data_IF_479073136405
#
_entry.id   IF_479073136405
#
_cell.length_a   1.000
_cell.length_b   1.000
_cell.length_c   1.000
_cell.angle_alpha   90.00
_cell.angle_beta   90.00
_cell.angle_gamma   90.00
#
_symmetry.space_group_name_H-M   'P 1'
#
loop_
_entity.id
_entity.type
_entity.pdbx_description
1 polymer ?
#
# COMPACT_ATOMS: atom_id res chain seq x y z
N UNK A 1 27.26 -1.17 -19.34
CA UNK A 1 26.01 -1.40 -20.12
C UNK A 1 24.96 -0.15 -20.01
N UNK A 2 25.14 1.00 -20.95
CA UNK A 2 24.57 2.16 -20.69
C UNK A 2 22.97 1.98 -21.27
N UNK A 3 22.08 2.12 -19.97
CA UNK A 3 20.83 2.00 -20.36
C UNK A 3 20.55 3.67 -20.88
N UNK A 4 19.77 2.83 -22.35
CA UNK A 4 18.91 4.66 -22.77
C UNK A 4 17.61 4.75 -22.35
N UNK A 5 17.95 5.88 -22.08
CA UNK A 5 16.69 6.50 -21.55
C UNK A 5 15.88 6.63 -22.74
N UNK A 6 14.61 6.48 -22.72
CA UNK A 6 14.01 6.67 -24.29
C UNK A 6 12.51 7.68 -23.83
N UNK A 7 12.75 8.67 -24.16
CA UNK A 7 11.62 9.84 -24.14
C UNK A 7 10.38 9.62 -24.78
N UNK A 8 9.53 9.61 -24.18
CA UNK A 8 7.89 10.41 -25.11
C UNK A 8 7.50 12.10 -24.95
N UNK A 9 6.99 12.37 -26.46
CA UNK A 9 6.37 13.47 -26.41
C UNK A 9 4.96 13.45 -26.43
N UNK A 10 4.36 13.38 -25.30
CA UNK A 10 3.34 13.22 -24.42
C UNK A 10 2.61 14.57 -25.21
N UNK A 11 1.61 14.63 -26.20
CA UNK A 11 0.70 15.42 -26.81
C UNK A 11 -0.84 15.39 -26.03
N UNK A 12 -0.82 15.63 -25.04
CA UNK A 12 -2.37 15.61 -24.12
C UNK A 12 -2.49 16.51 -23.38
N UNK A 13 -2.90 17.42 -22.68
CA UNK A 13 -4.14 18.18 -23.54
C UNK A 13 -4.03 19.77 -22.81
N UNK A 14 -3.99 20.79 -23.38
CA UNK A 14 -4.49 21.95 -22.78
C UNK A 14 -5.40 22.37 -23.64
N UNK A 15 -6.95 22.04 -23.60
CA UNK A 15 -8.41 22.05 -24.11
C UNK A 15 -8.59 23.48 -23.56
N UNK A 16 -8.07 24.52 -23.25
CA UNK A 16 -8.61 25.51 -22.74
C UNK A 16 -8.12 26.98 -23.40
N UNK A 17 -8.16 26.61 -24.37
CA UNK A 17 -8.09 28.54 -25.32
C UNK A 17 -8.02 28.32 -26.13
N UNK A 18 -9.21 28.49 -27.47
CA UNK A 18 -8.59 28.75 -29.33
C UNK A 18 -8.75 30.22 -29.14
N UNK A 19 -7.71 31.07 -29.98
CA UNK A 19 -7.97 31.78 -30.45
C UNK A 19 -7.19 31.33 -32.34
N UNK A 20 -7.76 31.05 -33.64
CA UNK A 20 -7.71 31.47 -34.77
C UNK A 20 -6.06 31.18 -35.33
N UNK A 21 -5.88 30.11 -36.11
CA UNK A 21 -4.86 30.22 -37.36
C UNK A 21 -3.85 30.24 -36.98
N UNK A 22 -2.82 28.84 -36.79
CA UNK A 22 -1.43 29.08 -37.48
C UNK A 22 -1.26 27.61 -37.65
N UNK A 23 -0.92 26.90 -38.85
CA UNK A 23 -0.32 25.90 -39.25
C UNK A 23 1.15 25.31 -38.60
N UNK A 24 1.47 25.86 -37.06
CA UNK A 24 2.88 25.18 -36.10
C UNK A 24 3.20 24.14 -37.48
N UNK A 25 4.05 24.42 -38.55
CA UNK A 25 5.12 23.63 -38.73
C UNK A 25 5.90 22.67 -37.46
N UNK A 26 5.95 21.76 -37.36
CA UNK A 26 7.00 20.87 -36.58
C UNK A 26 7.64 21.53 -36.06
N UNK A 27 8.14 22.46 -35.35
CA UNK A 27 9.67 22.69 -35.26
C UNK A 27 10.66 22.10 -34.23
N UNK A 28 10.95 21.18 -34.41
CA UNK A 28 11.63 19.90 -33.10
C UNK A 28 11.48 20.55 -32.10
N UNK A 29 10.35 20.25 -31.07
CA UNK A 29 10.21 20.41 -30.01
C UNK A 29 10.80 19.79 -28.92
N UNK A 30 12.33 20.49 -28.47
CA UNK A 30 13.26 19.93 -27.62
C UNK A 30 12.15 19.56 -26.41
N UNK A 31 12.04 18.01 -25.97
CA UNK A 31 11.63 17.37 -24.83
C UNK A 31 11.83 17.79 -23.83
N UNK A 32 11.35 18.57 -23.01
CA UNK A 32 11.73 19.15 -21.77
C UNK A 32 11.78 18.05 -20.69
N UNK A 33 12.95 17.96 -20.18
CA UNK A 33 12.97 16.75 -19.11
C UNK A 33 11.94 16.52 -18.18
N UNK A 34 11.57 17.69 -17.92
CA UNK A 34 10.77 17.89 -16.50
C UNK A 34 9.24 18.87 -17.00
N UNK A 35 8.37 18.49 -16.99
CA UNK A 35 7.18 19.67 -17.62
C UNK A 35 6.90 20.36 -16.55
N UNK A 36 6.08 21.67 -16.63
CA UNK A 36 5.57 23.06 -15.87
C UNK A 36 5.24 22.89 -14.78
N UNK A 37 4.60 21.74 -14.81
CA UNK A 37 3.96 21.20 -13.62
C UNK A 37 4.51 20.54 -12.55
N UNK A 38 6.05 20.34 -13.09
CA UNK A 38 6.97 19.23 -12.02
C UNK A 38 6.90 17.72 -12.55
N UNK A 39 6.03 17.09 -13.23
CA UNK A 39 6.20 15.72 -13.47
C UNK A 39 7.55 15.73 -14.39
N UNK A 40 8.31 14.35 -14.01
CA UNK A 40 9.07 13.99 -15.28
C UNK A 40 8.29 13.16 -16.59
N UNK A 41 8.97 14.01 -17.98
CA UNK A 41 8.96 13.37 -18.92
C UNK A 41 9.35 12.24 -19.60
N UNK A 42 9.97 11.61 -18.41
CA UNK A 42 11.11 10.20 -19.48
C UNK A 42 10.30 8.97 -18.94
N UNK A 43 10.64 8.25 -20.20
CA UNK A 43 9.93 6.67 -20.20
C UNK A 43 10.98 5.82 -19.17
N UNK A 44 10.47 5.34 -18.27
CA UNK A 44 11.06 4.30 -17.32
C UNK A 44 11.75 2.92 -18.24
N UNK A 45 13.18 2.66 -18.36
CA UNK A 45 13.24 1.81 -19.01
C UNK A 45 12.45 0.33 -18.47
N UNK A 46 12.15 -0.64 -19.29
CA UNK A 46 11.40 -1.89 -19.07
C UNK A 46 12.73 -2.79 -17.91
N UNK A 47 12.70 -3.05 -16.79
CA UNK A 47 13.77 -3.93 -16.33
C UNK A 47 12.88 -5.03 -16.07
N UNK A 48 13.63 -6.06 -16.72
CA UNK A 48 13.28 -7.56 -16.42
C UNK A 48 13.39 -7.74 -15.07
N UNK A 49 12.17 -8.88 -14.62
CA UNK A 49 12.68 -9.06 -13.73
C UNK A 49 11.41 -8.03 -12.34
N UNK A 50 10.23 -7.44 -12.72
CA UNK A 50 10.02 -6.61 -11.78
C UNK A 50 9.42 -7.05 -10.99
N UNK A 51 8.28 -8.24 -10.92
CA UNK A 51 7.59 -8.57 -10.08
C UNK A 51 8.56 -9.09 -8.78
N UNK A 52 9.38 -9.86 -9.03
CA UNK A 52 10.31 -10.42 -7.93
C UNK A 52 11.03 -9.47 -7.48
N UNK A 53 11.36 -8.02 -7.48
CA UNK A 53 12.07 -7.39 -6.59
C UNK A 53 10.67 -6.56 -6.30
N UNK A 54 9.65 -6.37 -6.27
CA UNK A 54 8.47 -6.16 -5.66
C UNK A 54 8.56 -6.85 -4.58
N UNK A 55 8.52 -8.25 -4.21
CA UNK A 55 8.07 -9.26 -3.71
C UNK A 55 9.68 -9.06 -2.81
N UNK A 56 10.77 -8.76 -2.82
CA UNK A 56 12.00 -8.88 -1.92
C UNK A 56 12.02 -7.83 -0.65
N UNK A 57 10.41 -6.92 -1.07
CA UNK A 57 10.73 -5.78 -0.06
C UNK A 57 8.87 -5.44 0.32
N UNK A 58 8.46 -6.41 0.33
CA UNK A 58 6.98 -6.13 0.66
C UNK A 58 6.60 -4.94 1.39
N UNK A 59 7.07 -4.21 2.37
CA UNK A 59 7.07 -3.34 3.55
C UNK A 59 6.82 -2.08 2.55
N UNK A 60 7.93 -1.67 1.94
CA UNK A 60 7.98 -0.48 1.17
C UNK A 60 7.06 -0.87 -0.29
N UNK A 61 7.15 -2.07 -0.52
CA UNK A 61 6.10 -1.91 -1.92
C UNK A 61 4.58 -1.58 -1.49
N UNK A 62 4.23 -1.88 -0.19
CA UNK A 62 3.22 -1.91 0.52
C UNK A 62 2.77 -0.53 0.44
N UNK A 63 3.87 0.62 1.29
CA UNK A 63 3.55 2.15 1.40
C UNK A 63 3.81 2.83 0.00
N UNK A 64 4.02 2.10 -0.70
CA UNK A 64 4.22 2.88 -2.26
C UNK A 64 2.86 2.38 -3.03
N UNK A 65 2.10 1.53 -2.94
CA UNK A 65 1.41 1.41 -3.45
C UNK A 65 0.14 2.29 -3.54
N UNK A 66 -0.79 2.33 -4.68
CA UNK A 66 -2.29 3.38 -4.26
C UNK A 66 -2.98 2.96 -3.01
N UNK A 67 -3.62 3.82 -2.39
CA UNK A 67 -4.61 3.11 -1.49
C UNK A 67 -5.93 2.19 -1.34
N UNK A 68 -6.01 2.02 -2.81
CA UNK A 68 -7.03 1.09 -3.17
C UNK A 68 -6.04 -0.30 -3.18
N UNK A 69 -5.06 -0.70 -3.44
CA UNK A 69 -4.10 -2.01 -3.72
C UNK A 69 -3.77 -1.95 -2.17
N UNK A 70 -3.66 -1.33 -1.38
CA UNK A 70 -2.98 -1.48 -0.20
C UNK A 70 -4.36 -1.92 0.87
N UNK A 71 -5.41 -1.33 0.97
CA UNK A 71 -6.59 -1.87 1.23
C UNK A 71 -7.40 -3.37 1.22
N UNK A 72 -6.98 -3.94 -0.24
CA UNK A 72 -7.55 -4.87 -0.61
C UNK A 72 -6.25 -6.31 -0.10
N UNK A 73 -4.90 -5.60 -0.35
CA UNK A 73 -4.04 -6.42 0.15
C UNK A 73 -3.93 -6.78 1.41
N UNK A 74 -4.02 -6.06 2.49
CA UNK A 74 -4.34 -6.06 3.83
C UNK A 74 -5.71 -6.82 4.62
N UNK A 75 -6.63 -6.82 3.13
CA UNK A 75 -8.00 -7.41 3.19
C UNK A 75 -7.51 -8.61 2.85
N UNK A 76 -7.34 -9.28 2.08
CA UNK A 76 -6.36 -10.82 1.68
C UNK A 76 -6.17 -11.29 3.14
N UNK A 77 -5.07 -10.46 3.10
CA UNK A 77 -3.84 -10.49 4.17
C UNK A 77 -4.73 -11.44 5.52
N UNK A 78 -5.66 -10.41 5.99
CA UNK A 78 -6.05 -10.25 6.91
C UNK A 78 -7.38 -11.98 6.87
N UNK A 79 -8.01 -12.02 5.91
CA UNK A 79 -9.22 -13.19 5.35
C UNK A 79 -8.47 -14.37 5.37
N UNK A 80 -6.78 -14.13 4.40
CA UNK A 80 -6.02 -15.99 4.72
C UNK A 80 -5.36 -16.26 5.71
N UNK A 81 -4.76 -15.24 6.47
CA UNK A 81 -4.62 -15.95 8.33
C UNK A 81 -5.89 -16.38 9.23
N UNK A 82 -7.59 -15.70 8.90
CA UNK A 82 -8.61 -16.48 9.61
C UNK A 82 -9.14 -17.64 8.69
N UNK A 83 -8.60 -17.85 7.40
CA UNK A 83 -9.04 -19.12 6.67
C UNK A 83 -8.10 -20.20 6.87
N UNK A 84 -6.60 -19.75 7.10
CA UNK A 84 -5.96 -21.04 7.40
C UNK A 84 -5.77 -21.88 8.99
N UNK A 85 -6.25 -20.72 9.85
CA UNK A 85 -6.08 -21.01 11.60
C UNK A 85 -8.17 -21.97 11.54
N UNK A 86 -8.37 -21.44 10.51
CA UNK A 86 -9.93 -21.94 10.77
C UNK A 86 -9.83 -23.24 10.28
N UNK A 87 -8.95 -23.56 9.07
CA UNK A 87 -8.72 -24.80 8.93
C UNK A 87 -7.84 -25.65 9.74
N UNK A 88 -6.93 -25.35 10.71
CA UNK A 88 -5.90 -26.05 11.68
C UNK A 88 -7.43 -26.06 12.72
N UNK A 89 -8.27 -25.50 13.31
CA UNK A 89 -9.27 -25.61 13.84
C UNK A 89 -9.78 -26.78 13.90
N UNK A 90 -10.35 -26.94 12.16
CA UNK A 90 -10.72 -27.89 11.41
C UNK A 90 -10.70 -29.20 11.37
N UNK A 91 -9.21 -29.16 11.21
CA UNK A 91 -8.29 -30.38 11.55
C UNK A 91 -8.34 -31.18 12.94
N UNK A 92 -7.90 -30.10 13.82
CA UNK A 92 -8.16 -30.63 15.71
C UNK A 92 -9.29 -31.26 15.68
N UNK A 93 -10.73 -30.33 15.41
CA UNK A 93 -11.99 -31.28 15.57
C UNK A 93 -12.61 -32.57 14.67
N UNK A 94 -11.59 -32.41 13.41
CA UNK A 94 -11.70 -33.95 12.92
C UNK A 94 -10.73 -34.90 12.93
N UNK A 95 -9.67 -34.33 13.70
CA UNK A 95 -8.89 -35.71 14.82
C UNK A 95 -9.47 -36.12 16.00
N UNK A 96 -9.74 -35.11 16.36
CA UNK A 96 -10.42 -35.50 17.48
C UNK A 96 -11.82 -36.10 17.66
N UNK A 97 -12.04 -36.16 16.60
CA UNK A 97 -13.41 -36.81 15.87
C UNK A 97 -14.80 -35.97 16.99
N UNK A 98 -14.71 -34.62 17.04
CA UNK A 98 -16.10 -33.56 17.47
C UNK A 98 -16.70 -33.33 16.62
N UNK A 99 -16.68 -33.72 14.94
CA UNK A 99 -17.74 -33.62 13.93
C UNK A 99 -18.39 -34.95 13.33
N UNK A 100 -18.16 -35.80 14.88
CA UNK A 100 -19.15 -37.19 14.17
C UNK A 100 -21.15 -36.68 14.82
N UNK A 101 -21.59 -36.88 14.44
CA UNK A 101 -23.00 -37.18 14.57
C UNK A 101 -23.42 -37.16 15.97
N UNK A 102 -23.26 -38.24 16.65
CA UNK A 102 -22.89 -38.38 18.07
C UNK A 102 -22.40 -37.42 18.97
N UNK A 103 -21.39 -36.82 18.04
CA UNK A 103 -20.17 -36.04 19.33
C UNK A 103 -20.75 -34.25 19.50
N UNK A 104 -21.76 -34.07 18.12
CA UNK A 104 -22.20 -32.65 17.52
C UNK A 104 -22.90 -32.31 18.88
N UNK A 105 -22.89 -30.90 19.07
CA UNK A 105 -23.46 -29.87 20.30
C UNK A 105 -24.42 -30.09 20.74
N UNK A 106 -25.45 -30.68 20.04
CA UNK A 106 -27.28 -31.28 20.19
C UNK A 106 -26.80 -32.64 20.75
N UNK A 107 -26.06 -33.25 20.73
CA UNK A 107 -25.82 -34.60 21.43
C UNK A 107 -25.19 -35.13 22.18
N UNK A 108 -24.12 -33.75 22.72
CA UNK A 108 -23.23 -33.90 23.70
C UNK A 108 -23.30 -34.30 25.12
N UNK A 109 -24.70 -33.87 24.90
CA UNK A 109 -25.60 -34.04 26.65
C UNK A 109 -25.78 -35.23 27.01
N UNK A 110 -26.33 -36.41 25.94
CA UNK A 110 -26.31 -37.73 25.92
C UNK A 110 -24.99 -38.23 25.70
N UNK A 111 -24.23 -38.54 24.95
CA UNK A 111 -23.07 -39.29 25.08
C UNK A 111 -21.97 -38.80 26.21
N UNK A 112 -22.20 -37.67 26.76
CA UNK A 112 -21.64 -37.04 28.10
C UNK A 112 -20.07 -36.86 27.29
N UNK A 113 -19.72 -36.42 25.93
CA UNK A 113 -18.62 -36.09 25.22
C UNK A 113 -18.31 -34.50 25.17
N UNK A 114 -16.85 -34.34 25.62
CA UNK A 114 -16.33 -33.05 25.78
C UNK A 114 -15.39 -32.60 24.51
N UNK A 115 -15.85 -31.61 23.92
CA UNK A 115 -14.84 -31.49 22.85
C UNK A 115 -13.81 -30.66 23.23
N UNK A 116 -13.26 -30.48 21.80
CA UNK A 116 -11.94 -29.42 22.07
C UNK A 116 -12.37 -28.08 22.05
N UNK A 117 -13.49 -27.92 21.17
CA UNK A 117 -13.55 -26.25 21.39
C UNK A 117 -15.39 -26.64 21.50
N UNK A 118 -16.49 -26.04 22.44
CA UNK A 118 -17.67 -26.13 22.15
C UNK A 118 -18.52 -25.16 21.00
N UNK A 119 -19.47 -25.97 20.92
CA UNK A 119 -20.42 -24.90 19.83
C UNK A 119 -19.62 -25.56 18.39
N UNK A 120 -19.30 -26.00 18.42
CA UNK A 120 -18.61 -26.33 16.85
C UNK A 120 -19.37 -27.52 15.82
N UNK A 121 -20.40 -27.16 14.70
CA UNK A 121 -20.99 -27.72 13.85
C UNK A 121 -20.00 -28.28 12.46
N UNK A 122 -19.39 -27.84 12.28
CA UNK A 122 -18.62 -27.85 10.92
C UNK A 122 -17.67 -26.70 10.31
N UNK A 123 -17.35 -26.77 9.57
CA UNK A 123 -16.17 -26.00 8.88
C UNK A 123 -16.54 -24.43 9.34
N UNK A 124 -17.76 -23.93 8.83
CA UNK A 124 -18.11 -22.24 9.26
C UNK A 124 -18.21 -21.98 10.74
N UNK A 125 -18.23 -22.83 11.66
CA UNK A 125 -18.55 -22.76 13.17
C UNK A 125 -16.94 -22.42 13.35
N UNK A 126 -15.83 -23.08 13.13
CA UNK A 126 -14.49 -23.05 13.28
C UNK A 126 -14.13 -22.01 12.55
N UNK A 127 -14.84 -21.75 11.01
CA UNK A 127 -13.92 -20.36 10.69
C UNK A 127 -14.71 -18.89 11.72
N UNK A 128 -16.15 -19.38 11.97
CA UNK A 128 -16.85 -18.10 13.34
C UNK A 128 -15.30 -17.65 14.37
N UNK A 129 -14.84 -19.12 14.83
CA UNK A 129 -14.19 -19.28 15.96
C UNK A 129 -12.85 -18.97 15.90
N UNK A 130 -12.17 -18.65 15.00
CA UNK A 130 -11.32 -18.41 14.35
C UNK A 130 -10.95 -16.66 14.24
N UNK A 131 -12.07 -16.13 13.58
CA UNK A 131 -12.24 -14.63 14.21
C UNK A 131 -12.76 -14.29 15.21
N UNK A 132 -13.65 -14.85 16.27
CA UNK A 132 -13.57 -14.41 17.21
C UNK A 132 -12.52 -14.34 18.12
N UNK A 133 -11.49 -15.49 17.91
CA UNK A 133 -10.20 -15.42 18.50
C UNK A 133 -9.54 -14.27 18.17
N UNK A 134 -8.89 -14.47 17.09
CA UNK A 134 -7.49 -13.77 16.21
C UNK A 134 -8.30 -12.37 16.56
N UNK A 135 -9.75 -11.65 16.16
CA UNK A 135 -9.72 -10.95 16.91
C UNK A 135 -10.54 -10.12 18.25
N UNK A 136 -9.82 -10.91 19.05
CA UNK A 136 -10.85 -11.26 20.62
C UNK A 136 -11.89 -10.97 20.82
N UNK A 137 -12.94 -10.54 19.92
CA UNK A 137 -14.39 -10.52 20.08
C UNK A 137 -15.04 -11.10 21.60
N UNK A 138 -14.73 -12.67 21.27
CA UNK A 138 -15.21 -13.98 22.05
C UNK A 138 -16.62 -13.28 22.51
N UNK A 139 -17.47 -14.06 21.77
CA UNK A 139 -19.14 -14.16 22.06
C UNK A 139 -19.41 -15.14 23.12
N UNK A 140 -18.44 -15.85 23.36
CA UNK A 140 -18.64 -16.70 24.73
C UNK A 140 -19.40 -17.85 24.48
N UNK A 141 -20.03 -18.00 22.91
CA UNK A 141 -20.53 -19.00 22.80
C UNK A 141 -19.69 -20.72 22.22
N UNK A 142 -18.27 -20.17 21.39
CA UNK A 142 -17.50 -21.10 21.18
C UNK A 142 -16.39 -20.76 22.33
N UNK A 143 -16.40 -21.61 22.86
CA UNK A 143 -15.40 -21.76 24.25
C UNK A 143 -14.11 -23.12 23.91
N UNK A 144 -12.71 -22.37 24.18
CA UNK A 144 -11.57 -23.72 24.01
C UNK A 144 -12.33 -24.59 25.43
N UNK A 145 -11.89 -26.09 25.86
CA UNK A 145 -11.67 -26.49 26.52
C UNK A 145 -10.78 -27.40 27.37
N UNK A 146 -10.34 -27.72 28.51
CA UNK A 146 -9.11 -28.39 28.81
C UNK A 146 -9.03 -29.76 28.40
N UNK A 147 -9.90 -30.43 27.43
CA UNK A 147 -9.21 -31.57 26.78
C UNK A 147 -8.49 -31.91 26.17
N UNK A 148 -8.24 -30.90 25.13
CA UNK A 148 -7.27 -30.73 24.12
C UNK A 148 -6.32 -29.64 24.24
N UNK A 149 -4.97 -30.38 24.77
CA UNK A 149 -3.47 -29.62 24.48
C UNK A 149 -3.09 -28.80 23.28
N UNK A 150 -3.42 -29.45 22.40
CA UNK A 150 -2.94 -29.16 20.99
C UNK A 150 -3.97 -27.87 20.86
N UNK A 151 -5.36 -27.55 20.92
CA UNK A 151 -6.18 -26.83 21.32
C UNK A 151 -5.47 -25.56 21.58
N UNK A 152 -5.23 -25.20 22.85
CA UNK A 152 -4.17 -24.28 23.97
C UNK A 152 -3.47 -23.91 23.04
N UNK A 153 -2.48 -24.72 22.00
CA UNK A 153 -0.99 -24.38 21.95
C UNK A 153 -1.43 -23.55 20.52
N UNK A 154 -2.85 -24.12 20.00
CA UNK A 154 -2.90 -23.18 18.42
C UNK A 154 -3.63 -22.12 18.66
N UNK A 155 -4.12 -21.58 19.85
CA UNK A 155 -5.44 -20.68 20.31
C UNK A 155 -3.51 -19.41 20.82
N UNK A 156 -2.57 -20.18 21.70
CA UNK A 156 -1.59 -19.24 21.86
C UNK A 156 -0.71 -18.55 20.69
N UNK A 157 -0.52 -19.98 19.60
CA UNK A 157 0.14 -18.73 18.30
C UNK A 157 -0.38 -18.52 17.85
N UNK A 158 -2.28 -18.66 17.13
CA UNK A 158 -3.21 -17.68 17.02
C UNK A 158 -3.34 -16.21 17.44
N UNK A 159 -2.88 -16.16 18.55
CA UNK A 159 -2.63 -14.64 19.40
C UNK A 159 -1.26 -14.02 18.98
N UNK A 160 -0.08 -14.33 19.15
CA UNK A 160 1.17 -14.25 19.17
C UNK A 160 1.03 -13.83 17.71
N UNK A 161 0.27 -14.50 16.70
CA UNK A 161 0.40 -14.39 14.98
C UNK A 161 -0.64 -13.19 14.90
N UNK A 162 -1.46 -13.06 15.49
CA UNK A 162 -2.56 -12.09 15.11
C UNK A 162 -2.19 -10.67 15.38
N UNK A 163 -1.49 -10.49 16.23
CA UNK A 163 -1.02 -9.45 17.15
C UNK A 163 0.25 -8.77 16.57
N UNK A 164 0.93 -9.68 15.86
CA UNK A 164 2.36 -9.39 14.66
C UNK A 164 1.59 -9.00 13.43
N UNK A 165 0.60 -9.37 13.03
CA UNK A 165 -0.12 -8.83 11.67
C UNK A 165 -0.93 -7.39 12.24
N UNK A 166 -1.62 -7.43 13.02
CA UNK A 166 -2.06 -6.26 13.43
C UNK A 166 -1.39 -4.88 13.76
N UNK A 167 -0.23 -4.95 14.29
CA UNK A 167 1.14 -4.38 14.65
C UNK A 167 1.90 -3.99 13.15
N UNK A 168 2.03 -5.03 12.34
CA UNK A 168 2.41 -4.01 10.86
C UNK A 168 1.58 -3.68 10.13
N UNK A 169 0.07 -4.27 10.16
CA UNK A 169 -0.74 -3.22 9.32
C UNK A 169 -0.86 -1.83 10.05
N UNK A 170 -1.01 -1.59 11.31
CA UNK A 170 -1.41 -0.42 11.55
C UNK A 170 0.44 0.24 11.58
N UNK A 171 1.67 0.00 11.52
CA UNK A 171 2.44 0.62 11.12
C UNK A 171 2.60 1.22 10.04
N UNK A 172 2.07 -0.12 9.07
CA UNK A 172 2.13 0.05 7.54
C UNK A 172 1.11 1.64 7.03
N UNK A 173 -0.10 1.25 7.83
CA UNK A 173 -1.35 2.45 7.11
C UNK A 173 -0.66 3.89 8.38
N UNK A 174 0.01 4.22 9.23
CA UNK A 174 0.62 5.26 9.71
C UNK A 174 1.76 5.98 8.91
N UNK A 175 2.60 5.01 8.44
CA UNK A 175 3.57 5.36 7.71
C UNK A 175 3.09 6.10 6.15
N UNK A 176 2.22 5.39 5.90
CA UNK A 176 1.77 5.69 4.72
C UNK A 176 0.55 7.49 4.85
N UNK A 177 0.08 7.20 5.93
CA UNK A 177 -0.24 8.60 6.61
C UNK A 177 0.08 9.74 6.50
N UNK A 178 1.30 9.48 7.51
CA UNK A 178 2.61 10.36 7.63
C UNK A 178 3.08 10.66 6.52
N UNK A 179 3.36 10.15 5.08
CA UNK A 179 4.12 10.47 3.92
C UNK A 179 3.15 11.84 3.62
N UNK A 180 4.33 12.75 3.64
CA UNK A 180 3.69 14.49 3.18
C UNK A 180 3.56 13.81 1.11
N UNK A 181 2.46 13.62 1.24
CA UNK A 181 2.03 13.89 -0.14
C UNK A 181 2.65 15.04 -0.85
N UNK A 182 3.56 15.04 -1.32
CA UNK A 182 4.03 16.24 -2.33
C UNK A 182 3.00 16.81 -3.17
N UNK A 183 1.64 17.20 -2.75
CA UNK A 183 0.48 17.77 -3.57
C UNK A 183 1.65 19.00 -4.00
N UNK A 184 2.22 18.49 -5.39
CA UNK A 184 2.59 19.75 -6.18
C UNK A 184 1.69 20.98 -6.63
N UNK A 185 0.58 21.12 -5.69
CA UNK A 185 -0.39 22.20 -5.61
C UNK A 185 -0.18 23.26 -4.62
N UNK A 186 0.82 23.36 -3.64
CA UNK A 186 1.32 24.22 -2.88
C UNK A 186 2.43 25.28 -2.44
N UNK A 187 2.98 24.73 -3.81
CA UNK A 187 4.33 25.68 -4.25
C UNK A 187 4.44 25.93 -5.70
N UNK A 188 4.53 27.08 -5.93
CA UNK A 188 4.02 27.57 -7.20
C UNK A 188 5.14 28.25 -7.86
N UNK A 189 6.03 28.38 -9.51
CA UNK A 189 6.78 28.84 -9.79
C UNK A 189 6.15 29.58 -11.27
N UNK A 190 6.81 30.88 -11.09
CA UNK A 190 6.86 31.75 -12.45
C UNK A 190 6.46 30.81 -13.63
N UNK A 191 6.12 31.29 -14.23
CA UNK A 191 5.74 30.75 -16.09
C UNK A 191 7.10 30.99 -16.59
N UNK A 192 7.73 32.06 -16.33
CA UNK A 192 9.15 32.76 -17.24
C UNK A 192 9.91 32.99 -15.85
N UNK A 193 11.15 32.61 -16.67
CA UNK A 193 12.52 32.93 -15.53
C UNK A 193 12.95 34.64 -16.50
N UNK A 194 13.46 35.43 -15.80
CA UNK A 194 14.58 36.64 -16.03
C UNK A 194 15.57 36.70 -16.29
N UNK A 195 15.61 37.40 -17.10
CA UNK A 195 17.45 37.86 -16.79
C UNK A 195 17.77 39.11 -16.92
N UNK A 196 18.12 39.66 -15.38
CA UNK A 196 18.44 41.06 -15.48
C UNK A 196 20.15 41.27 -15.52
N UNK A 197 20.41 42.73 -15.15
CA UNK A 197 21.66 43.29 -14.71
C UNK A 197 21.35 43.63 -13.23
N UNK A 198 21.63 42.73 -12.20
CA UNK A 198 21.61 43.31 -10.53
C UNK A 198 22.77 43.74 -9.85
N UNK A 199 23.21 45.13 -9.53
CA UNK A 199 24.50 45.53 -8.82
C UNK A 199 25.98 45.18 -10.07
N UNK A 200 25.72 45.03 -11.19
CA UNK A 200 26.50 44.95 -12.32
C UNK A 200 26.76 43.65 -12.64
N UNK A 201 26.13 42.89 -11.82
CA UNK A 201 26.70 41.36 -12.62
C UNK A 201 24.82 40.72 -12.93
N UNK A 202 25.03 40.12 -14.29
CA UNK A 202 24.04 38.86 -14.68
C UNK A 202 23.73 38.22 -14.02
N UNK A 203 22.14 38.32 -13.74
CA UNK A 203 21.44 36.90 -12.76
C UNK A 203 20.75 37.15 -13.64
N UNK A 204 19.83 35.63 -13.14
CA UNK A 204 19.02 34.65 -13.62
C UNK A 204 18.01 34.74 -12.79
N UNK A 205 16.84 35.02 -12.51
CA UNK A 205 15.62 35.34 -11.72
C UNK A 205 14.29 34.91 -12.18
N UNK A 206 14.13 34.22 -10.95
CA UNK A 206 12.27 33.80 -10.98
C UNK A 206 12.10 33.78 -9.74
N UNK A 207 10.81 33.91 -9.96
CA UNK A 207 9.51 33.80 -7.82
C UNK A 207 9.38 32.49 -8.01
N UNK A 208 9.56 32.34 -6.84
CA UNK A 208 7.92 30.84 -6.26
C UNK A 208 7.38 31.48 -5.02
N UNK A 209 6.46 31.08 -4.68
CA UNK A 209 5.57 31.40 -4.07
C UNK A 209 5.33 30.15 -3.47
N UNK A 210 5.08 30.21 -1.90
CA UNK A 210 4.16 28.97 -0.96
C UNK A 210 3.11 29.53 -0.96
N UNK A 211 2.17 29.21 -0.59
CA UNK A 211 0.74 28.67 -0.69
C UNK A 211 0.42 28.58 1.13
N UNK A 212 1.23 28.24 1.43
CA UNK A 212 1.06 27.28 2.86
C UNK A 212 0.84 28.68 3.63
N UNK A 213 0.28 28.66 4.97
CA UNK A 213 0.30 29.78 5.99
C UNK A 213 1.77 29.36 7.01
N UNK A 214 2.34 28.06 6.86
CA UNK A 214 3.34 26.98 7.75
C UNK A 214 4.73 27.28 6.92
N UNK A 215 5.56 28.19 7.92
CA UNK A 215 6.86 28.29 7.28
C UNK A 215 7.62 26.69 7.04
N UNK A 216 8.10 26.91 6.03
CA UNK A 216 8.70 25.83 5.55
C UNK A 216 10.14 26.16 6.28
N UNK A 217 10.71 24.56 7.16
CA UNK A 217 11.74 24.90 7.61
C UNK A 217 13.18 24.10 6.65
N UNK A 218 14.36 24.55 6.36
CA UNK A 218 15.21 24.27 5.90
C UNK A 218 15.32 23.89 4.27
N UNK A 219 14.76 25.10 3.55
CA UNK A 219 14.38 25.05 2.46
C UNK A 219 15.66 25.41 1.45
N UNK A 220 16.59 24.69 0.82
CA UNK A 220 17.60 24.27 -0.03
C UNK A 220 16.84 24.24 -1.30
N UNK A 221 17.15 25.00 -2.47
CA UNK A 221 17.29 25.38 -3.34
C UNK A 221 18.72 24.69 -4.08
N UNK A 222 18.26 24.01 -5.72
CA UNK A 222 19.19 23.57 -6.48
C UNK A 222 18.54 24.03 -7.96
N UNK A 223 19.54 24.26 -8.44
CA UNK A 223 19.49 24.42 -10.05
C UNK A 223 20.59 23.80 -10.67
N UNK A 224 19.48 23.07 -12.23
CA UNK A 224 20.54 21.83 -12.82
C UNK A 224 20.40 23.04 -14.26
N UNK A 225 21.13 22.39 -15.04
CA UNK A 225 21.62 23.15 -16.12
C UNK A 225 21.34 22.30 -17.04
N UNK A 226 20.57 21.52 -18.02
CA UNK A 226 21.33 20.87 -18.86
C UNK A 226 21.55 21.21 -20.16
N UNK A 227 22.87 20.34 -20.78
CA UNK A 227 23.29 21.43 -21.62
C UNK A 227 22.79 20.29 -23.26
N UNK A 228 21.84 20.70 -23.79
CA UNK A 228 21.39 19.58 -25.10
C UNK A 228 22.99 19.71 -26.20
N UNK A 229 23.89 19.90 -25.93
CA UNK A 229 24.43 19.95 -27.16
C UNK A 229 25.75 18.83 -27.28
N UNK A 230 25.25 17.97 -26.97
CA UNK A 230 26.02 16.55 -26.61
C UNK A 230 25.90 15.36 -26.60
N UNK A 231 23.98 15.14 -26.87
CA UNK A 231 23.12 14.05 -27.48
C UNK A 231 23.30 13.82 -28.74
#
# INVERSE_FOLDING_TARGET
MMDRITWVANKTLDLRRKPYGLFIRDTKLKRRAILKNGEYNVLQPKFPNRYWNYLRDPYTSLVDAEWKWNLQAMAIGFLGCWLTFALLWWLIAFVHTDLQDDHLPDRQGETGWTPCVLSIYGFPSCFLYSLETQHTTGYGLRAITEECPEAIFLMCAQCLIGTIIDSFTVGAVIAKLTRPTMSNNTIMFTRNAVICLMDGVLCLMFRLGDLRKRKLIETAFRFVTENWREL
#
